data_IF_042558297065
#
_entry.id   IF_042558297065
#
_cell.length_a   1.000
_cell.length_b   1.000
_cell.length_c   1.000
_cell.angle_alpha   90.00
_cell.angle_beta   90.00
_cell.angle_gamma   90.00
#
_symmetry.space_group_name_H-M   'P 1'
#
loop_
_entity.id
_entity.type
_entity.pdbx_description
1 polymer ?
#
# COMPACT_ATOMS: atom_id res chain seq x y z
N UNK A 1 -4.72 -10.08 3.49
CA UNK A 1 -3.48 -10.39 3.03
C UNK A 1 -2.26 -9.73 3.83
N UNK A 2 -1.12 -10.12 4.09
CA UNK A 2 -0.19 -9.46 5.13
C UNK A 2 0.79 -8.39 4.27
N UNK A 3 1.09 -6.82 4.62
CA UNK A 3 2.37 -5.98 3.86
C UNK A 3 3.08 -6.91 3.20
N UNK A 4 3.93 -7.95 3.42
CA UNK A 4 4.77 -8.27 3.10
C UNK A 4 4.41 -9.34 1.49
N UNK A 5 3.42 -10.00 1.55
CA UNK A 5 2.36 -10.49 0.42
C UNK A 5 2.22 -9.57 -0.63
N UNK A 6 1.21 -8.74 0.06
CA UNK A 6 0.97 -6.71 -0.91
C UNK A 6 2.77 -6.74 -1.64
N UNK A 7 3.73 -6.48 -1.10
CA UNK A 7 4.83 -5.82 -1.82
C UNK A 7 5.70 -6.76 -2.57
N UNK A 8 5.11 -8.19 -2.33
CA UNK A 8 6.08 -9.31 -3.02
C UNK A 8 4.67 -9.39 -4.53
N UNK A 9 3.74 -8.89 -4.37
CA UNK A 9 3.12 -9.02 -5.72
C UNK A 9 3.13 -7.62 -6.45
N UNK A 10 3.44 -6.26 -6.04
CA UNK A 10 4.15 -5.38 -6.45
C UNK A 10 5.39 -5.59 -6.99
N UNK A 11 5.88 -6.09 -6.52
CA UNK A 11 7.56 -6.57 -6.78
C UNK A 11 7.03 -7.37 -8.31
N UNK A 12 6.44 -8.31 -8.46
CA UNK A 12 6.04 -9.32 -9.84
C UNK A 12 5.62 -8.38 -10.55
N UNK A 13 5.33 -7.83 -10.60
CA UNK A 13 4.62 -5.83 -11.76
C UNK A 13 5.33 -5.51 -11.76
N UNK A 14 7.24 -4.94 -11.05
CA UNK A 14 8.26 -4.50 -11.28
C UNK A 14 7.77 -3.06 -10.60
N UNK A 15 7.04 -2.69 -9.58
CA UNK A 15 6.83 -1.76 -8.54
C UNK A 15 7.62 -1.84 -7.63
N UNK A 16 8.77 -1.47 -7.30
CA UNK A 16 9.70 -1.43 -6.58
C UNK A 16 9.65 -0.34 -5.36
N UNK A 17 9.24 -0.59 -4.50
CA UNK A 17 9.07 0.51 -3.45
C UNK A 17 10.17 0.16 -2.21
N UNK A 18 10.97 1.14 -2.05
CA UNK A 18 12.27 1.16 -0.56
C UNK A 18 10.96 1.09 0.76
N UNK A 19 12.09 0.31 1.83
CA UNK A 19 11.60 1.04 3.19
C UNK A 19 10.93 1.88 3.41
N UNK A 20 10.90 3.15 3.25
CA UNK A 20 10.79 4.27 3.65
C UNK A 20 9.00 4.27 2.91
N UNK A 21 8.66 3.65 1.86
CA UNK A 21 7.67 3.91 1.16
C UNK A 21 6.76 2.51 1.36
N UNK A 22 6.41 1.70 2.29
CA UNK A 22 6.75 0.54 2.15
C UNK A 22 5.87 0.33 3.74
N UNK A 23 4.74 1.39 4.05
CA UNK A 23 3.73 1.73 5.35
C UNK A 23 2.35 0.55 5.36
N UNK A 24 2.03 -0.16 4.32
CA UNK A 24 0.79 -1.16 4.74
C UNK A 24 1.53 -2.61 5.29
N UNK A 25 1.04 -2.64 6.79
CA UNK A 25 1.30 -3.83 7.03
C UNK A 25 0.23 -4.93 7.09
N UNK A 26 -1.24 -4.60 6.57
CA UNK A 26 -2.15 -5.36 6.30
C UNK A 26 -2.94 -4.64 5.34
N UNK A 27 -3.57 -5.71 4.49
CA UNK A 27 -4.83 -5.25 3.84
C UNK A 27 -5.33 -6.05 3.15
N UNK A 28 -7.20 -5.80 3.30
CA UNK A 28 -8.14 -6.33 3.14
C UNK A 28 -8.84 -5.79 2.11
N UNK A 29 -9.74 -6.78 1.06
CA UNK A 29 -10.78 -5.74 0.12
C UNK A 29 -12.01 -6.65 -0.35
N UNK A 30 -13.07 -5.91 -0.29
CA UNK A 30 -14.23 -6.88 -0.94
C UNK A 30 -14.71 -5.90 -2.29
N UNK A 31 -15.83 -6.18 -2.93
CA UNK A 31 -16.12 -5.62 -3.87
C UNK A 31 -16.00 -4.15 -4.08
N UNK A 32 -16.74 -3.61 -3.16
CA UNK A 32 -16.95 -2.03 -2.92
C UNK A 32 -15.39 -1.05 -2.19
N UNK A 33 -14.92 -2.08 -1.52
CA UNK A 33 -14.29 -1.31 -0.39
C UNK A 33 -12.61 -2.23 -0.65
N UNK A 34 -11.75 -1.23 -0.27
CA UNK A 34 -9.90 -1.21 0.56
C UNK A 34 -9.91 -0.75 1.60
N UNK A 35 -9.49 -1.85 2.48
CA UNK A 35 -8.84 -1.41 3.62
C UNK A 35 -7.95 -1.47 4.22
N UNK A 36 -6.74 -0.91 4.42
CA UNK A 36 -6.02 -1.62 5.11
C UNK A 36 -4.90 -0.60 6.03
N UNK A 37 -4.17 -1.92 7.46
CA UNK A 37 -3.21 -1.44 8.50
C UNK A 37 -2.23 -0.46 8.02
N UNK A 38 -1.53 0.88 8.26
CA UNK A 38 -0.85 1.43 7.81
C UNK A 38 -0.08 1.54 8.98
N UNK A 39 1.47 1.37 9.02
CA UNK A 39 2.31 1.88 10.29
C UNK A 39 1.76 3.39 10.48
N UNK A 40 2.49 3.80 11.91
CA UNK A 40 2.63 5.26 11.94
C UNK A 40 3.77 5.93 10.96
N UNK A 41 3.84 7.06 10.48
CA UNK A 41 5.22 7.87 10.03
C UNK A 41 6.34 7.70 11.07
N UNK A 42 7.52 7.76 10.68
CA UNK A 42 8.55 7.86 11.74
C UNK A 42 8.64 9.87 11.73
N UNK A 43 9.34 10.34 12.78
CA UNK A 43 9.37 11.89 13.02
C UNK A 43 9.85 12.28 11.73
N UNK A 44 11.00 12.13 10.74
CA UNK A 44 11.36 12.46 9.72
C UNK A 44 10.82 12.21 8.29
N UNK A 45 9.58 11.71 8.80
CA UNK A 45 8.88 10.97 7.68
C UNK A 45 7.60 12.10 7.40
N UNK A 46 7.26 12.30 8.67
CA UNK A 46 6.13 13.73 8.74
C UNK A 46 6.13 14.91 9.16
N UNK A 47 7.91 15.37 8.81
CA UNK A 47 8.44 16.13 9.59
C UNK A 47 8.10 17.84 8.08
N UNK A 48 7.30 18.89 9.01
CA UNK A 48 7.03 19.74 7.70
C UNK A 48 5.59 19.45 7.03
N UNK A 49 4.98 18.23 7.37
CA UNK A 49 3.69 18.10 6.62
C UNK A 49 2.69 17.97 7.39
N UNK A 50 1.46 18.52 7.06
CA UNK A 50 0.39 17.98 7.62
C UNK A 50 -0.43 16.94 7.26
N UNK A 51 0.28 16.13 6.23
CA UNK A 51 -0.11 14.76 5.78
C UNK A 51 0.87 14.21 4.93
N UNK A 52 1.11 12.94 6.49
CA UNK A 52 3.02 12.79 5.98
C UNK A 52 2.53 12.23 4.40
N UNK A 53 3.79 12.50 3.31
CA UNK A 53 3.50 11.89 1.81
C UNK A 53 3.37 10.46 1.84
N UNK A 54 3.89 9.59 2.84
CA UNK A 54 3.72 7.89 2.45
C UNK A 54 2.32 7.63 3.04
N UNK A 55 1.40 8.47 3.75
CA UNK A 55 -0.27 7.94 3.84
C UNK A 55 -0.75 8.30 2.55
N UNK A 56 -0.76 9.40 2.22
CA UNK A 56 -1.35 9.38 0.49
C UNK A 56 -0.89 8.47 -0.47
N UNK A 57 0.69 8.49 -0.46
CA UNK A 57 0.92 7.39 -1.25
C UNK A 57 0.24 5.70 -0.90
N UNK A 58 0.46 5.58 0.42
CA UNK A 58 -0.49 4.08 0.83
C UNK A 58 -1.66 3.69 0.56
N UNK A 59 -2.06 5.25 0.06
CA UNK A 59 -3.83 5.36 -0.17
C UNK A 59 -4.09 4.75 -1.12
N UNK A 60 -3.04 5.06 -2.47
CA UNK A 60 -3.37 4.98 -4.23
C UNK A 60 -2.35 3.52 -3.81
N UNK A 61 -1.73 2.80 -3.21
CA UNK A 61 -0.89 1.62 -3.01
C UNK A 61 -2.27 0.86 -3.11
N UNK A 62 -2.88 0.55 -2.12
CA UNK A 62 -4.06 -0.07 -1.33
C UNK A 62 -5.04 -0.08 -2.81
N UNK A 63 -5.36 0.41 -3.48
CA UNK A 63 -6.20 0.60 -4.49
C UNK A 63 -5.62 -0.93 -5.43
N UNK A 64 -4.41 -1.25 -5.60
CA UNK A 64 -3.25 -2.14 -6.07
C UNK A 64 -3.83 -3.49 -5.84
N UNK A 65 -4.13 -3.89 -4.69
CA UNK A 65 -4.54 -5.14 -4.55
C UNK A 65 -6.14 -5.50 -4.92
N UNK A 66 -7.03 -4.75 -4.87
CA UNK A 66 -8.52 -5.32 -5.51
C UNK A 66 -8.10 -5.38 -7.28
N UNK A 67 -7.67 -4.04 -7.68
CA UNK A 67 -7.28 -4.11 -9.42
C UNK A 67 -6.20 -5.24 -9.72
N UNK A 68 -5.49 -5.61 -9.39
CA UNK A 68 -4.73 -6.36 -9.48
C UNK A 68 -5.15 -8.02 -9.07
N UNK A 69 -6.24 -8.01 -8.36
CA UNK A 69 -6.88 -9.52 -8.26
C UNK A 69 -8.00 -9.88 -9.11
N UNK A 70 -8.40 -8.65 -9.56
CA UNK A 70 -9.42 -9.13 -10.58
C UNK A 70 -9.07 -8.67 -11.86
N UNK A 71 -7.89 -8.34 -12.52
CA UNK A 71 -7.18 -8.26 -13.73
C UNK A 71 -7.27 -9.61 -13.73
N UNK A 72 -7.31 -10.86 -13.74
CA UNK A 72 -7.01 -12.19 -14.30
C UNK A 72 -8.64 -12.65 -14.66
N UNK A 73 -9.51 -12.48 -14.92
CA UNK A 73 -10.52 -12.03 -15.49
C UNK A 73 -11.32 -11.80 -16.63
N UNK A 74 -10.05 -11.69 -17.45
CA UNK A 74 -10.11 -10.93 -18.90
C UNK A 74 -9.19 -12.05 -19.61
#
# INVERSE_FOLDING_TARGET
MTGDAFYRQLWSRRLYLGAGARWVEEISFDRDHARARLRAPGPEEAGGYVLAPGLTDAMFQVLFAPLTARGVAG
#
